data_IF_800122698278
#
_entry.id   IF_800122698278
#
_cell.length_a   1.000
_cell.length_b   1.000
_cell.length_c   1.000
_cell.angle_alpha   90.00
_cell.angle_beta   90.00
_cell.angle_gamma   90.00
#
_symmetry.space_group_name_H-M   'P 1'
#
loop_
_entity.id
_entity.type
_entity.pdbx_description
1 polymer ?
#
# COMPACT_ATOMS: atom_id res chain seq x y z
N UNK A 1 2.06 14.07 13.28
CA UNK A 1 2.48 12.74 12.80
C UNK A 1 2.94 12.71 10.91
N UNK A 2 1.99 13.72 10.49
CA UNK A 2 2.47 13.48 8.81
C UNK A 2 3.81 13.85 8.63
N UNK A 3 4.29 15.23 9.00
CA UNK A 3 5.56 15.34 9.15
C UNK A 3 6.48 14.46 10.04
N UNK A 4 6.44 13.40 10.43
CA UNK A 4 7.31 12.72 11.55
C UNK A 4 7.93 11.36 10.84
N UNK A 5 6.89 11.08 10.32
CA UNK A 5 7.29 9.96 9.40
C UNK A 5 8.02 9.99 7.75
N UNK A 6 7.29 11.37 7.38
CA UNK A 6 8.34 11.79 6.39
C UNK A 6 9.34 12.38 6.40
N UNK A 7 9.47 12.87 7.56
CA UNK A 7 11.31 13.31 7.90
C UNK A 7 11.91 11.56 8.12
N UNK A 8 11.52 11.02 8.80
CA UNK A 8 12.04 9.89 9.29
C UNK A 8 12.45 9.00 8.06
N UNK A 9 11.30 8.61 6.69
CA UNK A 9 11.55 8.08 5.50
C UNK A 9 12.88 9.00 4.87
N UNK A 10 12.99 10.19 4.75
CA UNK A 10 13.79 10.95 4.01
C UNK A 10 15.20 10.54 4.54
N UNK A 11 14.99 10.79 6.14
CA UNK A 11 16.62 10.52 6.49
C UNK A 11 16.97 8.98 6.25
N UNK A 12 16.25 7.95 6.32
CA UNK A 12 16.85 6.59 6.14
C UNK A 12 16.85 6.91 4.48
N UNK A 13 16.24 7.23 3.57
CA UNK A 13 16.33 7.35 2.24
C UNK A 13 17.73 8.05 1.92
N UNK A 14 18.11 9.07 2.81
CA UNK A 14 19.66 9.55 2.77
C UNK A 14 20.69 9.08 2.99
N UNK A 15 20.37 8.13 4.10
CA UNK A 15 21.57 7.29 4.29
C UNK A 15 21.73 6.21 3.66
N UNK A 16 20.61 5.99 2.25
CA UNK A 16 21.64 4.63 1.43
C UNK A 16 21.50 5.64 -0.30
N UNK A 17 21.27 7.17 -0.44
CA UNK A 17 21.24 8.07 -1.09
C UNK A 17 21.97 7.54 -2.21
N UNK A 18 23.64 6.95 -2.09
CA UNK A 18 24.79 6.24 -3.38
C UNK A 18 24.66 5.11 -3.73
N UNK A 19 23.66 4.08 -2.59
CA UNK A 19 23.65 2.50 -2.47
C UNK A 19 22.23 2.33 -3.50
N UNK A 20 22.19 2.47 -4.64
CA UNK A 20 20.81 2.11 -5.46
C UNK A 20 20.30 0.82 -5.53
N UNK A 21 21.51 -0.27 -5.12
CA UNK A 21 21.38 -1.72 -5.33
C UNK A 21 20.01 -1.59 -3.12
N UNK A 22 20.92 -1.20 -2.44
CA UNK A 22 20.16 -1.34 -1.13
C UNK A 22 18.62 0.04 -0.98
N UNK A 23 18.45 0.96 -1.96
CA UNK A 23 17.46 1.81 -2.17
C UNK A 23 16.36 0.88 -2.68
N UNK A 24 16.43 -0.58 -3.71
CA UNK A 24 15.76 -0.95 -4.65
C UNK A 24 15.11 -1.99 -3.85
N UNK A 25 16.19 -2.57 -2.90
CA UNK A 25 16.21 -3.69 -2.35
C UNK A 25 14.68 -3.24 -1.17
N UNK A 26 15.07 -2.00 -0.32
CA UNK A 26 14.02 -1.29 0.84
C UNK A 26 12.77 -1.21 0.33
N UNK A 27 13.00 -0.68 -1.43
CA UNK A 27 11.69 -0.57 -2.12
C UNK A 27 11.03 -1.49 -2.37
N UNK A 28 11.30 -2.69 -2.45
CA UNK A 28 10.57 -4.14 -2.65
C UNK A 28 10.12 -4.70 -1.22
N UNK A 29 11.23 -4.84 -0.15
CA UNK A 29 10.41 -4.89 0.96
C UNK A 29 9.14 -3.99 1.48
N UNK A 30 9.63 -2.90 1.00
CA UNK A 30 8.06 -2.15 1.69
C UNK A 30 6.60 -2.41 0.76
N UNK A 31 7.18 -2.78 -0.42
CA UNK A 31 5.66 -3.16 -1.39
C UNK A 31 5.44 -4.48 -0.88
N UNK A 32 6.52 -5.75 -1.19
CA UNK A 32 5.95 -6.45 -0.46
C UNK A 32 4.82 -6.52 0.96
N UNK A 33 5.43 -6.12 1.84
CA UNK A 33 4.53 -5.81 3.27
C UNK A 33 3.71 -5.25 3.25
N UNK A 34 3.19 -3.72 2.18
CA UNK A 34 2.10 -2.96 1.77
C UNK A 34 1.08 -3.64 1.11
N UNK A 35 1.50 -4.88 0.04
CA UNK A 35 0.50 -5.63 -0.45
C UNK A 35 -0.20 -7.09 0.24
N UNK A 36 1.21 -7.53 1.21
CA UNK A 36 0.66 -8.65 2.02
C UNK A 36 -0.25 -7.72 3.50
N UNK A 37 -0.47 -6.27 3.84
CA UNK A 37 -1.34 -5.70 4.91
C UNK A 37 -2.40 -5.97 4.32
N UNK A 38 -2.59 -4.90 2.65
CA UNK A 38 -3.41 -5.04 1.90
C UNK A 38 -4.74 -6.21 2.01
N UNK A 39 -3.91 -7.57 1.77
CA UNK A 39 -4.99 -8.74 1.76
C UNK A 39 -5.25 -9.46 2.74
N UNK A 40 -3.95 -9.12 3.96
CA UNK A 40 -4.50 -9.58 5.27
C UNK A 40 -6.04 -8.88 5.73
N UNK A 41 -5.87 -7.70 6.12
CA UNK A 41 -6.95 -6.62 6.11
C UNK A 41 -8.35 -6.98 5.44
N UNK A 42 -8.45 -7.54 4.46
CA UNK A 42 -9.41 -7.37 3.15
C UNK A 42 -10.24 -9.02 4.12
N UNK A 43 -9.12 -10.20 4.15
CA UNK A 43 -9.43 -11.16 4.62
C UNK A 43 -9.96 -10.66 6.14
N UNK A 44 -9.68 -10.25 7.07
CA UNK A 44 -10.22 -9.93 8.16
C UNK A 44 -11.12 -8.92 8.39
N UNK A 45 -11.82 -8.44 7.43
CA UNK A 45 -13.08 -7.01 6.54
C UNK A 45 -13.94 -8.36 6.57
N UNK A 46 -13.59 -9.43 5.62
CA UNK A 46 -14.45 -10.22 5.35
C UNK A 46 -14.82 -11.08 6.26
N UNK A 47 -14.31 -11.33 7.13
CA UNK A 47 -14.26 -11.98 8.59
C UNK A 47 -15.07 -12.11 9.33
N UNK A 48 -14.73 -10.69 9.49
CA UNK A 48 -16.06 -10.01 10.70
C UNK A 48 -16.73 -9.84 10.10
N UNK A 49 -17.06 -8.88 8.85
CA UNK A 49 -18.46 -9.17 8.03
C UNK A 49 -19.47 -10.48 8.16
N UNK A 50 -18.96 -11.43 7.56
CA UNK A 50 -19.09 -12.47 7.47
C UNK A 50 -19.93 -13.09 9.28
N UNK A 51 -19.35 -13.08 9.66
CA UNK A 51 -19.42 -13.06 11.31
C UNK A 51 -20.94 -12.33 12.22
N UNK A 52 -20.66 -11.09 11.60
CA UNK A 52 -21.54 -10.46 12.09
C UNK A 52 -23.15 -10.34 11.19
N UNK A 53 -22.97 -11.22 10.09
CA UNK A 53 -24.31 -11.62 9.46
C UNK A 53 -24.50 -12.63 9.67
N UNK A 54 -23.90 -13.73 9.95
CA UNK A 54 -24.17 -15.28 10.40
C UNK A 54 -24.72 -15.54 11.97
N UNK A 55 -23.86 -14.94 12.86
CA UNK A 55 -24.27 -14.34 14.05
C UNK A 55 -25.28 -13.68 14.55
N UNK A 56 -26.75 -13.73 13.67
CA UNK A 56 -27.69 -13.17 14.14
C UNK A 56 -28.17 -13.37 15.45
N UNK A 57 -27.63 -12.81 16.56
CA UNK A 57 -28.39 -12.41 17.48
C UNK A 57 -27.92 -13.78 19.45
N UNK A 58 -27.09 -14.25 18.97
CA UNK A 58 -27.00 -15.15 20.21
C UNK A 58 -25.83 -14.61 21.41
N UNK A 59 -25.14 -14.09 21.11
CA UNK A 59 -24.00 -13.06 21.51
C UNK A 59 -24.49 -11.72 22.32
N UNK A 60 -25.01 -11.54 23.25
CA UNK A 60 -25.38 -10.66 24.08
C UNK A 60 -24.36 -9.31 24.13
N UNK A 61 -23.06 -9.64 23.74
CA UNK A 61 -21.98 -8.94 24.44
C UNK A 61 -21.85 -7.75 23.24
N UNK A 62 -22.05 -8.12 22.33
CA UNK A 62 -21.64 -7.37 20.87
C UNK A 62 -22.93 -7.48 19.82
N UNK A 63 -23.19 -6.50 19.20
CA UNK A 63 -24.46 -6.79 18.50
C UNK A 63 -23.94 -7.08 17.07
N UNK A 64 -25.05 -7.14 16.37
CA UNK A 64 -24.83 -8.06 15.06
C UNK A 64 -24.32 -6.62 14.02
N UNK A 65 -25.08 -5.65 14.36
CA UNK A 65 -24.68 -4.27 13.65
C UNK A 65 -23.72 -3.80 13.61
N UNK A 66 -22.92 -3.91 15.08
CA UNK A 66 -21.59 -3.03 15.38
C UNK A 66 -20.37 -4.22 14.45
N UNK A 67 -20.51 -4.98 14.55
CA UNK A 67 -19.66 -5.96 13.88
C UNK A 67 -19.88 -5.74 12.52
N UNK A 68 -20.78 -5.59 11.68
CA UNK A 68 -20.70 -5.65 9.94
C UNK A 68 -20.65 -4.12 10.17
N UNK A 69 -20.73 -3.13 10.82
CA UNK A 69 -20.51 -1.72 10.92
C UNK A 69 -18.44 -1.72 10.75
N UNK A 70 -17.94 -2.53 11.54
CA UNK A 70 -16.71 -2.93 11.69
C UNK A 70 -15.67 -3.13 10.35
N UNK A 71 -16.91 -4.79 10.24
CA UNK A 71 -16.41 -5.27 8.87
C UNK A 71 -16.01 -4.27 7.42
N UNK A 72 -17.70 -3.75 7.21
CA UNK A 72 -17.61 -2.86 6.13
C UNK A 72 -15.92 -1.43 6.14
N UNK A 73 -16.12 -1.11 7.82
CA UNK A 73 -14.92 0.09 8.00
C UNK A 73 -13.37 -0.62 7.41
N UNK A 74 -13.31 -1.72 7.42
CA UNK A 74 -12.12 -2.51 7.83
C UNK A 74 -11.98 -2.87 5.82
N UNK A 75 -13.09 -3.04 5.36
CA UNK A 75 -13.03 -3.30 3.64
C UNK A 75 -12.85 -2.06 3.06
N UNK A 76 -13.67 -0.66 3.89
CA UNK A 76 -12.91 0.39 3.02
C UNK A 76 -11.81 0.97 3.15
N UNK A 77 -10.80 0.27 4.15
CA UNK A 77 -9.27 0.89 4.32
C UNK A 77 -8.59 -0.04 3.63
N UNK A 78 -9.36 -1.45 3.48
CA UNK A 78 -8.72 -2.36 2.10
C UNK A 78 -8.28 -1.88 1.12
N UNK A 79 -9.42 -0.88 0.36
CA UNK A 79 -9.81 -0.75 -0.82
C UNK A 79 -9.26 0.49 -0.99
N UNK A 80 -9.06 1.23 0.34
CA UNK A 80 -8.02 2.32 0.03
C UNK A 80 -6.68 2.40 -0.36
N UNK A 81 -5.99 1.62 0.83
CA UNK A 81 -4.98 0.92 0.39
C UNK A 81 -4.61 0.23 -1.05
N UNK A 82 -5.35 -0.86 -1.33
CA UNK A 82 -5.31 -1.09 -2.68
C UNK A 82 -5.68 0.24 -3.92
N UNK A 83 -5.94 1.39 -3.54
CA UNK A 83 -5.80 2.43 -4.56
C UNK A 83 -4.86 2.99 -4.49
N UNK A 84 -4.60 3.03 -3.12
CA UNK A 84 -2.56 3.62 -2.82
C UNK A 84 -1.68 3.00 -3.84
N UNK A 85 -2.22 1.51 -3.69
CA UNK A 85 -0.68 0.16 -4.41
C UNK A 85 -1.12 0.82 -6.06
N UNK A 86 -1.94 0.82 -6.41
CA UNK A 86 -2.21 0.79 -7.75
C UNK A 86 -1.83 2.37 -8.42
N UNK A 87 -1.63 3.31 -7.52
CA UNK A 87 -1.29 4.87 -7.58
C UNK A 87 0.05 5.23 -7.74
N UNK A 88 0.57 4.05 -7.28
CA UNK A 88 2.21 3.75 -6.56
C UNK A 88 2.81 2.67 -7.96
N UNK A 89 2.38 2.04 -8.06
CA UNK A 89 2.34 1.07 -9.06
C UNK A 89 2.42 1.97 -11.00
N UNK A 90 1.29 2.64 -10.98
CA UNK A 90 1.45 3.22 -12.05
C UNK A 90 2.37 4.96 -12.28
N UNK A 91 2.80 5.25 -10.77
CA UNK A 91 3.59 6.04 -11.19
C UNK A 91 5.11 5.37 -11.29
N UNK A 92 5.26 4.43 -10.92
CA UNK A 92 6.32 3.66 -11.20
C UNK A 92 6.47 3.83 -12.58
N UNK A 93 5.56 3.35 -13.15
CA UNK A 93 5.49 2.99 -14.87
C UNK A 93 5.70 4.27 -15.77
N UNK A 94 5.22 5.38 -15.13
CA UNK A 94 5.25 6.42 -15.67
C UNK A 94 6.61 7.25 -15.55
N UNK A 95 7.17 6.83 -14.57
CA UNK A 95 8.51 7.41 -14.20
C UNK A 95 9.56 6.77 -15.47
N UNK A 96 9.56 5.36 -15.51
CA UNK A 96 10.39 4.10 -16.29
C UNK A 96 10.09 5.00 -17.78
N UNK A 97 8.94 4.93 -17.86
CA UNK A 97 8.75 5.62 -19.60
C UNK A 97 9.38 7.06 -19.57
N UNK A 98 9.45 7.35 -18.76
CA UNK A 98 10.36 9.29 -19.07
C UNK A 98 11.86 8.90 -19.25
N UNK A 99 12.21 7.88 -18.66
CA UNK A 99 13.76 7.73 -17.70
C UNK A 99 13.90 6.79 -19.50
N UNK A 100 13.03 5.95 -20.22
CA UNK A 100 13.52 5.60 -21.39
C UNK A 100 13.54 6.85 -22.46
N UNK A 101 12.54 7.19 -22.61
CA UNK A 101 12.04 8.93 -23.31
C UNK A 101 13.64 9.48 -23.53
N UNK A 102 13.98 10.20 -21.96
CA UNK A 102 15.35 10.58 -22.02
C UNK A 102 16.96 9.56 -22.21
N UNK A 103 16.69 8.54 -22.32
CA UNK A 103 18.18 8.00 -23.11
C UNK A 103 17.85 7.76 -24.33
N UNK A 104 16.78 7.94 -25.13
CA UNK A 104 16.81 7.55 -26.55
C UNK A 104 17.26 9.07 -27.15
N UNK A 105 16.78 10.05 -26.58
CA UNK A 105 17.21 11.50 -26.87
C UNK A 105 18.75 11.90 -26.85
N UNK A 106 19.22 11.13 -25.93
CA UNK A 106 20.50 11.16 -25.60
C UNK A 106 21.30 10.53 -26.79
N UNK A 107 21.09 9.92 -27.08
CA UNK A 107 21.47 8.62 -27.74
C UNK A 107 21.74 9.16 -29.69
N UNK A 108 20.59 9.94 -29.92
CA UNK A 108 20.13 11.00 -30.99
C UNK A 108 21.04 11.65 -31.38
N UNK A 109 21.64 12.62 -30.23
CA UNK A 109 22.25 13.90 -30.02
C UNK A 109 23.67 13.44 -30.57
N UNK A 110 24.28 12.37 -30.05
CA UNK A 110 25.85 11.72 -29.92
C UNK A 110 25.81 10.77 -31.19
N UNK A 111 25.13 11.09 -32.02
CA UNK A 111 25.38 10.48 -33.58
C UNK A 111 25.67 11.01 -34.72
#
# INVERSE_FOLDING_TARGET
>A
MRKTLHIALMEHLKKHECDREKLTALYTEFKDAEESTAEALSLYADLVFTYGVDEDGYNSKVTAPAVIGIGLTLRSLANDLSLAQYGRDFSGQALDLLTQEESEHKGANNG
#
